data_IF_736825754276
#
_entry.id   IF_736825754276
#
_cell.length_a   1.000
_cell.length_b   1.000
_cell.length_c   1.000
_cell.angle_alpha   90.00
_cell.angle_beta   90.00
_cell.angle_gamma   90.00
#
_symmetry.space_group_name_H-M   'P 1'
#
loop_
_entity.id
_entity.type
_entity.pdbx_description
1 polymer ?
#
# COMPACT_ATOMS: atom_id res chain seq x y z
N UNK A 1 11.24 35.64 32.99
CA UNK A 1 10.54 35.94 31.97
C UNK A 1 10.20 36.01 30.52
N UNK A 2 12.38 36.76 30.24
CA UNK A 2 12.35 36.65 28.50
C UNK A 2 12.60 35.31 27.93
N UNK A 3 13.18 34.41 28.56
CA UNK A 3 12.65 32.80 27.72
C UNK A 3 11.81 32.07 27.72
N UNK A 4 10.21 32.78 27.93
CA UNK A 4 9.29 31.99 27.85
C UNK A 4 8.57 32.68 26.29
N UNK A 5 9.41 34.14 26.27
CA UNK A 5 9.03 34.83 24.53
C UNK A 5 9.55 33.86 23.55
N UNK A 6 10.39 33.37 23.40
CA UNK A 6 11.47 32.97 22.74
C UNK A 6 10.75 31.67 21.97
N UNK A 7 10.51 31.19 22.93
CA UNK A 7 10.03 29.76 22.52
C UNK A 7 8.87 29.62 22.03
N UNK A 8 7.89 30.62 22.28
CA UNK A 8 6.43 31.25 21.32
C UNK A 8 6.74 32.08 20.32
N UNK A 9 7.71 31.95 19.79
CA UNK A 9 7.70 33.04 18.85
C UNK A 9 7.85 31.76 17.85
N UNK A 10 8.85 30.79 18.14
CA UNK A 10 9.55 29.56 17.35
C UNK A 10 8.15 28.68 16.51
N UNK A 11 7.13 28.78 16.98
CA UNK A 11 5.61 28.15 17.27
C UNK A 11 5.03 28.72 16.30
N UNK A 12 5.10 29.84 16.14
CA UNK A 12 4.25 30.69 14.92
C UNK A 12 5.16 31.13 13.76
N UNK A 13 6.04 30.70 13.50
CA UNK A 13 6.81 30.39 12.01
C UNK A 13 6.28 29.21 11.17
N UNK A 14 6.22 28.42 11.98
CA UNK A 14 5.42 26.70 11.20
C UNK A 14 4.13 26.93 11.14
N UNK A 15 3.34 27.85 11.46
CA UNK A 15 2.22 27.82 10.87
C UNK A 15 1.84 28.97 9.47
N UNK A 16 3.14 29.28 8.88
CA UNK A 16 2.84 30.21 8.06
C UNK A 16 3.24 29.38 6.34
N UNK A 17 3.26 27.34 6.76
CA UNK A 17 4.09 27.03 5.28
C UNK A 17 2.74 26.42 4.31
N UNK A 18 1.86 26.67 4.47
CA UNK A 18 0.69 26.02 3.54
C UNK A 18 0.49 26.91 2.37
N UNK A 19 0.84 26.86 1.79
CA UNK A 19 1.18 27.71 0.41
C UNK A 19 0.25 26.72 -0.67
N UNK A 20 -1.14 27.29 -0.32
CA UNK A 20 -2.36 26.66 -1.82
C UNK A 20 -1.61 26.70 -2.93
N UNK A 21 -0.81 25.45 -3.06
CA UNK A 21 -0.81 25.17 -4.84
C UNK A 21 -2.61 25.76 -5.76
N UNK A 22 -2.20 26.50 -5.93
CA UNK A 22 -3.34 26.96 -6.80
C UNK A 22 -3.45 26.03 -8.00
N UNK A 23 -3.78 24.76 -8.42
CA UNK A 23 -3.87 23.77 -8.93
C UNK A 23 -5.34 24.46 -9.32
N UNK A 24 -5.98 23.89 -10.80
CA UNK A 24 -7.13 23.88 -11.75
C UNK A 24 -7.83 23.04 -10.82
N UNK A 25 -9.18 23.07 -10.64
CA UNK A 25 -9.98 22.03 -9.55
C UNK A 25 -10.91 21.78 -10.80
N UNK A 26 -11.30 20.28 -10.85
CA UNK A 26 -12.08 20.09 -12.08
C UNK A 26 -13.14 18.78 -11.14
N UNK A 27 -14.30 19.71 -11.29
CA UNK A 27 -15.34 18.46 -10.38
C UNK A 27 -16.23 17.96 -11.17
N UNK A 28 -16.45 16.52 -11.03
CA UNK A 28 -17.13 15.44 -11.49
C UNK A 28 -18.71 15.91 -11.88
N UNK A 29 -18.92 15.21 -13.30
CA UNK A 29 -20.25 15.88 -13.88
C UNK A 29 -21.09 14.53 -13.32
N UNK A 30 -20.99 13.64 -12.55
CA UNK A 30 -21.79 12.74 -11.74
C UNK A 30 -22.02 11.76 -13.00
N UNK A 31 -21.81 11.67 -14.14
CA UNK A 31 -21.96 10.55 -15.31
C UNK A 31 -20.61 9.57 -15.38
N UNK A 32 -20.96 8.58 -14.72
CA UNK A 32 -20.20 7.24 -14.69
C UNK A 32 -19.76 6.98 -15.73
N UNK A 33 -18.72 6.56 -16.50
CA UNK A 33 -18.56 5.57 -17.23
C UNK A 33 -17.35 4.81 -17.38
N UNK A 34 -17.34 3.56 -18.04
CA UNK A 34 -15.72 3.07 -17.65
C UNK A 34 -15.04 2.55 -19.72
N UNK A 35 -14.11 3.23 -19.41
CA UNK A 35 -13.48 2.93 -20.75
C UNK A 35 -12.31 2.05 -20.45
N UNK A 36 -12.03 1.49 -21.93
CA UNK A 36 -11.12 0.39 -22.16
C UNK A 36 -9.67 1.17 -22.35
N UNK A 37 -8.31 0.45 -21.87
CA UNK A 37 -7.55 1.03 -21.90
C UNK A 37 -6.19 -0.40 -22.79
N UNK A 38 -5.45 0.07 -24.15
CA UNK A 38 -4.73 -0.56 -24.65
C UNK A 38 -3.58 -1.73 -24.11
N UNK A 39 -3.55 -1.31 -22.97
CA UNK A 39 -2.50 -1.29 -22.24
C UNK A 39 -2.06 -3.36 -22.02
N UNK A 40 -0.91 -3.72 -21.91
CA UNK A 40 -0.41 -5.58 -22.14
C UNK A 40 1.27 -5.30 -21.63
N UNK A 41 1.91 -6.50 -21.50
CA UNK A 41 2.91 -6.60 -21.30
C UNK A 41 3.58 -6.09 -20.34
N UNK A 42 2.74 -6.09 -18.79
CA UNK A 42 3.49 -5.59 -17.46
C UNK A 42 3.10 -7.13 -16.60
N UNK A 43 3.84 -6.24 -15.85
CA UNK A 43 3.83 -7.59 -14.73
C UNK A 43 3.53 -7.16 -13.43
N UNK A 44 4.43 -5.63 -13.55
CA UNK A 44 4.00 -4.80 -12.35
C UNK A 44 2.83 -4.00 -12.22
N UNK A 45 2.45 -3.12 -10.65
CA UNK A 45 1.56 -2.45 -11.26
C UNK A 45 2.14 -0.85 -10.07
N UNK A 46 2.25 0.31 -10.55
CA UNK A 46 2.66 1.65 -10.09
C UNK A 46 1.07 2.68 -10.15
N UNK A 47 0.98 2.46 -8.54
CA UNK A 47 -0.64 3.77 -9.00
C UNK A 47 -0.20 4.68 -7.58
N UNK A 48 -0.75 5.85 -8.21
CA UNK A 48 -0.91 7.04 -7.69
C UNK A 48 -1.64 8.06 -7.42
N UNK A 49 -1.73 9.25 -6.75
CA UNK A 49 -3.19 9.52 -6.55
C UNK A 49 -4.06 9.57 -5.75
N UNK A 50 -4.95 8.99 -6.01
CA UNK A 50 -6.36 8.62 -5.25
C UNK A 50 -7.19 8.19 -6.32
N UNK A 51 -6.90 6.68 -6.36
CA UNK A 51 -7.20 5.30 -7.29
C UNK A 51 -7.73 4.43 -6.63
N UNK A 52 -8.49 3.38 -6.70
CA UNK A 52 -8.70 2.61 -6.01
C UNK A 52 -8.83 1.37 -7.52
N UNK A 53 -7.61 0.89 -7.54
CA UNK A 53 -7.40 -0.64 -8.31
C UNK A 53 -7.81 -1.66 -7.55
N UNK A 54 -8.59 -2.34 -8.85
CA UNK A 54 -8.78 -4.06 -8.65
C UNK A 54 -8.18 -4.98 -9.18
N UNK A 55 -7.45 -5.91 -8.87
CA UNK A 55 -6.44 -6.73 -9.54
C UNK A 55 -7.20 -7.99 -10.02
N UNK A 56 -6.85 -8.43 -11.03
CA UNK A 56 -7.85 -10.36 -11.17
C UNK A 56 -6.34 -11.32 -11.64
N UNK A 57 -6.44 -11.93 -11.43
CA UNK A 57 -5.12 -12.80 -12.09
C UNK A 57 -6.23 -13.63 -13.21
N UNK A 58 -5.88 -13.74 -14.37
CA UNK A 58 -6.81 -14.13 -15.54
C UNK A 58 -5.53 -14.21 -16.53
N UNK A 59 -6.08 -15.25 -17.24
CA UNK A 59 -5.11 -16.03 -18.69
C UNK A 59 -5.16 -14.44 -19.79
N UNK A 60 -6.27 -13.80 -19.49
CA UNK A 60 -6.13 -12.53 -20.36
C UNK A 60 -5.91 -11.62 -19.76
N UNK A 61 -5.20 -10.26 -20.61
CA UNK A 61 -4.74 -8.86 -19.99
C UNK A 61 -6.29 -8.12 -20.42
N UNK A 62 -6.18 -7.01 -19.54
CA UNK A 62 -7.23 -6.08 -19.67
C UNK A 62 -7.32 -4.75 -18.80
N UNK A 63 -7.78 -3.71 -19.00
CA UNK A 63 -7.31 -2.53 -18.06
C UNK A 63 -8.83 -1.83 -18.63
N UNK A 64 -9.76 -1.79 -17.35
CA UNK A 64 -10.38 -0.62 -17.46
C UNK A 64 -10.65 0.64 -16.58
N UNK A 65 -11.45 1.91 -17.20
CA UNK A 65 -10.96 2.82 -15.77
C UNK A 65 -12.70 3.16 -15.78
N UNK A 66 -12.99 3.23 -14.73
CA UNK A 66 -14.10 3.78 -14.02
C UNK A 66 -14.09 5.19 -13.44
N UNK A 67 -14.08 6.12 -13.88
CA UNK A 67 -14.86 7.56 -13.63
C UNK A 67 -16.16 8.47 -13.89
N UNK A 68 -15.84 9.33 -13.37
CA UNK A 68 -16.70 10.37 -14.51
C UNK A 68 -16.54 10.89 -16.27
N UNK A 69 -17.24 11.10 -16.91
CA UNK A 69 -16.72 11.12 -17.87
C UNK A 69 -15.43 12.97 -17.87
N UNK A 70 -15.86 13.96 -17.66
CA UNK A 70 -15.15 15.32 -17.87
C UNK A 70 -14.01 14.70 -16.91
N UNK A 71 -13.18 13.33 -16.29
CA UNK A 71 -12.67 12.95 -15.24
C UNK A 71 -11.41 12.60 -16.29
N UNK A 72 -12.12 11.77 -16.77
CA UNK A 72 -11.12 10.26 -17.64
C UNK A 72 -9.77 10.90 -18.47
N UNK A 73 -10.46 12.10 -19.01
CA UNK A 73 -9.21 12.92 -19.64
C UNK A 73 -7.83 12.92 -19.01
N UNK A 74 -8.00 13.01 -17.55
CA UNK A 74 -6.79 13.44 -16.31
C UNK A 74 -6.66 12.23 -15.91
N UNK A 75 -6.83 10.83 -16.16
CA UNK A 75 -6.17 9.96 -15.41
C UNK A 75 -4.98 9.08 -16.69
N UNK A 76 -4.39 8.96 -16.55
CA UNK A 76 -3.06 8.86 -16.91
C UNK A 76 -3.34 7.21 -17.11
N UNK A 77 -2.81 6.53 -17.73
CA UNK A 77 -2.88 4.60 -17.76
C UNK A 77 -1.95 4.01 -18.69
N UNK A 78 -0.64 4.07 -18.69
CA UNK A 78 0.38 3.24 -19.26
C UNK A 78 1.37 3.07 -19.25
N UNK A 79 1.83 1.68 -19.91
CA UNK A 79 2.79 1.02 -19.48
C UNK A 79 4.21 1.47 -20.00
N UNK A 80 4.60 1.60 -18.78
CA UNK A 80 6.61 1.84 -19.00
C UNK A 80 7.48 0.31 -18.65
N UNK A 81 8.14 -0.08 -19.70
CA UNK A 81 8.67 -1.35 -19.51
C UNK A 81 7.81 -2.48 -19.31
N UNK A 82 8.25 -3.18 -17.84
CA UNK A 82 7.20 -3.58 -17.43
C UNK A 82 6.24 -3.33 -16.10
N UNK A 83 5.87 -2.31 -16.08
CA UNK A 83 4.93 -1.47 -15.30
C UNK A 83 3.51 -0.59 -15.87
N UNK A 84 2.89 -1.23 -15.32
CA UNK A 84 1.55 -0.31 -15.46
C UNK A 84 1.47 0.34 -14.75
N UNK A 85 1.77 2.20 -14.80
CA UNK A 85 1.63 2.98 -14.30
C UNK A 85 0.10 3.75 -14.51
N UNK A 86 -0.21 3.74 -13.32
CA UNK A 86 -1.80 4.75 -13.13
C UNK A 86 -1.33 5.96 -12.22
N UNK A 87 -2.09 6.92 -12.67
CA UNK A 87 -1.85 8.48 -11.88
C UNK A 87 -2.67 9.46 -11.96
N UNK A 88 -3.28 10.48 -12.01
CA UNK A 88 -3.47 11.55 -11.84
C UNK A 88 -2.79 12.70 -12.59
N UNK A 89 -3.34 13.46 -14.00
CA UNK A 89 -1.96 14.67 -13.63
C UNK A 89 -1.89 15.15 -12.73
N UNK A 90 -0.57 15.94 -12.26
CA UNK A 90 0.18 16.72 -11.74
C UNK A 90 -0.69 17.99 -12.27
N UNK A 91 -0.96 19.08 -11.13
CA UNK A 91 -1.24 20.35 -11.03
C UNK A 91 -2.53 20.57 -11.36
N UNK A 92 -3.10 19.30 -11.27
CA UNK A 92 -5.16 19.65 -11.49
C UNK A 92 -5.54 18.66 -10.11
N UNK A 93 -6.40 19.49 -9.41
CA UNK A 93 -6.89 19.04 -8.26
C UNK A 93 -8.68 18.41 -9.14
N UNK A 94 -8.71 17.42 -8.73
CA UNK A 94 -9.99 16.14 -8.82
C UNK A 94 -11.07 16.18 -8.06
N UNK A 95 -11.98 16.80 -8.18
CA UNK A 95 -12.92 15.89 -7.45
C UNK A 95 -14.34 15.47 -7.63
N UNK A 96 -13.62 14.12 -7.68
CA UNK A 96 -14.79 12.95 -8.85
C UNK A 96 -15.99 13.14 -7.68
N UNK A 97 -17.10 12.60 -8.39
CA UNK A 97 -18.30 12.51 -7.74
C UNK A 97 -18.63 11.09 -6.98
N UNK A 98 -17.76 10.29 -7.22
CA UNK A 98 -17.54 8.64 -7.08
C UNK A 98 -16.05 8.16 -7.52
N UNK A 99 -15.47 7.40 -6.22
CA UNK A 99 -14.44 7.18 -6.36
C UNK A 99 -13.63 6.55 -7.68
N UNK A 100 -12.96 6.74 -8.82
CA UNK A 100 -12.09 6.55 -9.66
C UNK A 100 -11.34 5.32 -8.99
N UNK A 101 -12.22 3.99 -10.21
CA UNK A 101 -11.49 2.93 -9.94
C UNK A 101 -11.30 2.14 -11.30
N UNK A 102 -9.96 1.27 -11.34
CA UNK A 102 -9.26 0.40 -12.77
C UNK A 102 -9.21 -0.60 -12.08
N UNK A 103 -9.85 -1.51 -13.24
CA UNK A 103 -9.91 -2.93 -12.96
C UNK A 103 -8.93 -3.04 -14.20
N UNK A 104 -7.94 -4.12 -13.39
CA UNK A 104 -6.80 -4.80 -13.89
C UNK A 104 -6.98 -6.39 -14.13
N UNK A 105 -6.75 -7.16 -15.43
CA UNK A 105 -6.77 -8.40 -15.19
C UNK A 105 -5.48 -8.85 -16.02
N UNK A 106 -4.79 -9.48 -15.30
CA UNK A 106 -3.17 -9.90 -16.23
C UNK A 106 -2.87 -11.48 -15.80
N UNK A 107 -2.35 -12.31 -16.69
CA UNK A 107 -1.66 -13.06 -16.25
C UNK A 107 -0.89 -13.37 -15.00
N UNK A 108 0.27 -12.47 -14.63
CA UNK A 108 1.32 -12.66 -14.00
C UNK A 108 1.06 -11.32 -13.17
N UNK A 109 1.22 -11.17 -11.57
CA UNK A 109 1.84 -9.90 -11.17
C UNK A 109 3.17 -10.08 -10.34
N UNK A 110 4.10 -9.34 -10.46
CA UNK A 110 5.20 -9.14 -9.46
C UNK A 110 5.56 -8.16 -8.13
N UNK A 111 5.34 -6.86 -8.87
CA UNK A 111 5.44 -5.78 -8.02
C UNK A 111 3.75 -4.79 -8.01
N UNK A 112 4.11 -4.78 -6.99
CA UNK A 112 2.50 -4.09 -6.62
C UNK A 112 2.96 -2.58 -5.93
N UNK A 113 3.23 -1.80 -6.51
CA UNK A 113 3.51 -0.25 -5.75
C UNK A 113 2.29 0.82 -5.73
N UNK A 114 1.76 1.24 -4.22
CA UNK A 114 0.57 2.30 -4.20
C UNK A 114 1.34 3.11 -3.54
N UNK A 115 0.97 4.68 -3.55
CA UNK A 115 1.27 5.83 -3.26
C UNK A 115 -0.21 6.60 -3.13
N UNK A 116 0.12 7.55 -2.19
CA UNK A 116 -0.45 8.55 -2.52
C UNK A 116 -1.91 8.31 -1.02
N UNK A 117 -3.20 8.45 -2.02
CA UNK A 117 -4.52 8.09 -1.31
C UNK A 117 -4.96 7.18 -2.06
N UNK A 118 -4.72 5.85 -2.66
CA UNK A 118 -4.96 4.80 -3.71
C UNK A 118 -4.90 3.75 -2.98
N UNK A 119 -6.00 2.59 -3.21
CA UNK A 119 -5.98 1.57 -2.61
C UNK A 119 -5.71 0.31 -3.55
N UNK A 120 -5.45 -0.99 -3.04
CA UNK A 120 -5.11 -2.21 -4.04
C UNK A 120 -5.74 -3.28 -3.50
N UNK A 121 -6.99 -4.01 -4.39
CA UNK A 121 -7.93 -4.99 -3.99
C UNK A 121 -7.63 -6.30 -4.80
N UNK A 122 -7.28 -7.46 -4.15
CA UNK A 122 -6.98 -8.78 -5.47
C UNK A 122 -8.96 -9.18 -5.59
N UNK A 123 -9.23 -9.44 -6.64
CA UNK A 123 -10.45 -9.31 -6.83
C UNK A 123 -10.41 -11.43 -6.68
N UNK A 124 -9.27 -12.05 -6.70
CA UNK A 124 -9.02 -13.85 -6.55
C UNK A 124 -8.05 -13.20 -5.99
N UNK A 125 -7.48 -15.04 -5.32
CA UNK A 125 -6.07 -15.24 -4.92
C UNK A 125 -5.04 -14.75 -6.49
N UNK A 126 -4.11 -14.58 -5.98
CA UNK A 126 -2.74 -13.99 -7.19
C UNK A 126 -1.50 -14.92 -6.49
N UNK A 127 -1.05 -15.56 -7.80
CA UNK A 127 -0.25 -17.03 -7.57
C UNK A 127 1.05 -16.39 -8.08
N UNK A 128 1.85 -16.74 -7.45
CA UNK A 128 3.45 -16.46 -8.07
C UNK A 128 4.28 -18.01 -7.89
N UNK A 129 4.84 -18.31 -9.26
CA UNK A 129 6.30 -18.71 -8.65
C UNK A 129 7.56 -18.11 -8.24
N UNK A 130 7.34 -16.53 -8.53
CA UNK A 130 8.54 -15.98 -7.66
C UNK A 130 7.82 -15.44 -6.70
N UNK A 131 8.83 -14.46 -5.89
CA UNK A 131 8.44 -13.18 -5.09
C UNK A 131 7.21 -12.48 -5.26
N UNK A 132 6.10 -11.85 -4.85
CA UNK A 132 5.85 -10.97 -4.97
C UNK A 132 6.42 -9.73 -3.49
N UNK A 133 6.35 -9.09 -4.54
CA UNK A 133 6.62 -6.86 -3.78
C UNK A 133 5.08 -6.76 -3.76
N UNK A 134 5.34 -5.58 -2.34
CA UNK A 134 4.16 -5.39 -1.93
C UNK A 134 4.60 -3.75 -1.54
N UNK A 135 4.87 -2.62 -2.00
CA UNK A 135 4.86 -1.38 -1.34
C UNK A 135 3.49 -0.47 -1.17
N UNK A 136 3.28 0.02 0.10
CA UNK A 136 2.49 1.03 0.42
C UNK A 136 2.74 2.32 0.98
N UNK A 137 2.65 3.21 0.19
CA UNK A 137 3.27 4.35 0.86
C UNK A 137 2.20 5.88 0.74
N UNK A 138 2.25 6.74 1.46
CA UNK A 138 1.69 7.59 1.68
C UNK A 138 -0.18 7.42 3.01
N UNK A 139 -1.06 7.48 2.21
CA UNK A 139 -2.26 6.42 2.90
C UNK A 139 -2.69 5.77 2.18
N UNK A 140 -1.76 5.06 1.28
CA UNK A 140 -1.94 3.77 0.85
C UNK A 140 -3.34 2.50 1.69
N UNK A 141 -3.81 1.72 1.06
CA UNK A 141 -4.33 0.53 1.39
C UNK A 141 -4.23 -0.29 0.39
N UNK A 142 -4.21 -1.82 1.08
CA UNK A 142 -3.61 -2.64 0.14
C UNK A 142 -4.44 -4.07 0.66
N UNK A 143 -5.34 -4.69 0.29
CA UNK A 143 -6.28 -6.42 0.59
C UNK A 143 -6.21 -6.92 -0.44
N UNK A 144 -5.77 -8.09 -0.33
CA UNK A 144 -4.54 -8.90 -1.14
C UNK A 144 -4.72 -10.46 -0.27
N UNK A 145 -5.32 -11.44 -1.53
CA UNK A 145 -5.11 -12.81 -1.38
C UNK A 145 -4.21 -13.42 -2.36
N UNK A 146 -3.12 -13.77 -1.57
CA UNK A 146 -1.43 -13.96 -2.58
C UNK A 146 -1.18 -15.81 -1.85
N UNK A 147 -0.88 -16.30 -3.31
CA UNK A 147 -0.37 -17.62 -2.98
C UNK A 147 1.09 -17.62 -3.36
N UNK A 148 2.17 -17.36 -3.26
CA UNK A 148 4.03 -17.49 -3.61
C UNK A 148 4.46 -17.83 -2.61
N UNK A 149 6.30 -18.67 -2.89
CA UNK A 149 6.77 -18.53 -2.28
C UNK A 149 7.49 -17.76 -1.45
N UNK A 150 7.54 -16.75 -1.76
CA UNK A 150 7.85 -15.38 -0.88
C UNK A 150 7.07 -14.12 -0.92
N UNK A 151 6.50 -14.06 -0.36
CA UNK A 151 5.83 -12.55 -0.52
C UNK A 151 6.67 -11.23 0.82
N UNK A 152 6.97 -10.45 0.44
CA UNK A 152 7.41 -8.89 0.22
C UNK A 152 6.33 -7.89 0.87
N UNK A 153 6.69 -7.33 1.84
CA UNK A 153 5.60 -6.32 2.05
C UNK A 153 6.35 -5.02 2.99
N UNK A 154 6.08 -4.21 2.44
CA UNK A 154 6.89 -2.92 2.49
C UNK A 154 6.01 -1.53 2.64
N UNK A 155 5.51 -1.46 4.24
CA UNK A 155 4.66 -0.27 4.66
C UNK A 155 5.62 0.99 5.00
N UNK A 156 5.11 2.18 4.35
CA UNK A 156 5.99 3.63 4.88
C UNK A 156 4.89 4.56 4.95
N UNK A 157 4.89 5.46 5.92
CA UNK A 157 3.74 6.46 5.88
C UNK A 157 2.35 6.40 7.15
N UNK A 158 1.60 6.37 6.91
CA UNK A 158 0.15 6.20 7.58
C UNK A 158 -0.60 4.88 6.59
N UNK A 159 0.28 3.67 5.73
CA UNK A 159 -0.38 2.73 4.89
C UNK A 159 -0.80 1.40 5.56
N UNK A 160 -1.88 1.08 5.07
CA UNK A 160 -2.62 -0.36 5.83
C UNK A 160 -2.21 -1.40 4.65
N UNK A 161 -2.10 -2.66 5.14
CA UNK A 161 -2.34 -3.97 4.36
C UNK A 161 -2.84 -4.90 5.31
N UNK A 162 -3.64 -5.96 4.71
CA UNK A 162 -4.52 -6.62 5.18
C UNK A 162 -4.39 -7.86 4.02
N UNK A 163 -3.04 -8.92 4.33
CA UNK A 163 -3.08 -9.86 3.54
C UNK A 163 -3.08 -11.23 4.32
N UNK A 164 -4.01 -12.00 3.23
CA UNK A 164 -4.33 -13.56 3.31
C UNK A 164 -4.08 -14.16 2.75
N UNK A 165 -3.60 -15.98 2.68
CA UNK A 165 -2.97 -16.73 1.95
C UNK A 165 -2.04 -17.72 1.82
N UNK A 166 -1.02 -17.91 1.01
CA UNK A 166 -0.20 -18.78 1.64
C UNK A 166 1.38 -18.61 1.59
N UNK A 167 2.73 -18.66 2.15
CA UNK A 167 3.92 -18.22 1.34
C UNK A 167 4.41 -19.23 2.39
N UNK A 168 5.68 -19.29 2.04
CA UNK A 168 7.02 -20.30 2.78
C UNK A 168 7.66 -18.86 3.21
N UNK A 169 8.18 -18.05 2.75
CA UNK A 169 8.89 -17.34 3.39
C UNK A 169 8.01 -15.83 3.52
N UNK A 170 7.47 -15.04 4.84
CA UNK A 170 7.61 -13.68 4.44
C UNK A 170 8.61 -12.24 5.43
N UNK A 171 8.39 -11.50 4.69
CA UNK A 171 9.28 -10.29 4.62
C UNK A 171 8.46 -9.34 4.81
N UNK A 172 8.31 -8.43 6.37
CA UNK A 172 7.63 -7.54 6.40
C UNK A 172 8.07 -6.30 6.99
N UNK A 173 7.70 -5.33 6.42
CA UNK A 173 8.75 -4.17 6.75
C UNK A 173 7.75 -2.70 7.46
N UNK A 174 7.26 -2.04 8.18
CA UNK A 174 6.41 -1.28 8.70
C UNK A 174 7.08 0.05 9.85
N UNK A 175 7.01 0.74 9.08
CA UNK A 175 7.36 2.31 9.79
C UNK A 175 6.16 3.33 8.74
N UNK A 176 6.79 4.09 10.41
CA UNK A 176 5.46 5.77 10.27
C UNK A 176 4.39 5.44 11.40
N UNK A 177 2.98 5.47 10.85
CA UNK A 177 2.47 4.82 11.27
C UNK A 177 1.31 3.61 10.66
N UNK A 178 2.27 2.90 10.14
CA UNK A 178 1.08 1.83 9.12
C UNK A 178 1.43 0.43 9.77
N UNK A 179 0.35 -0.17 8.82
CA UNK A 179 -0.31 -1.57 9.88
C UNK A 179 -0.02 -2.57 8.87
N UNK A 180 0.16 -3.77 9.06
CA UNK A 180 0.60 -5.26 7.82
C UNK A 180 -0.75 -6.17 9.17
N UNK A 181 -1.86 -5.92 8.36
CA UNK A 181 -2.33 -7.96 9.19
C UNK A 181 -2.18 -8.67 8.47
N UNK A 182 -1.46 -9.34 8.90
CA UNK A 182 -1.28 -10.82 7.47
C UNK A 182 -1.39 -12.09 8.83
N UNK A 183 -2.49 -12.33 9.85
CA UNK A 183 -2.79 -13.61 10.41
C UNK A 183 -3.25 -14.30 9.85
N UNK A 184 -3.99 -14.32 8.66
CA UNK A 184 -4.12 -15.28 7.45
C UNK A 184 -3.33 -15.08 6.23
N UNK A 185 -2.17 -15.04 6.22
CA UNK A 185 -1.42 -15.58 5.64
C UNK A 185 -0.30 -16.62 6.40
N UNK A 186 -0.80 -17.46 6.30
CA UNK A 186 0.01 -19.02 6.34
C UNK A 186 1.79 -18.62 5.65
N UNK A 187 2.32 -18.68 7.01
CA UNK A 187 3.57 -18.77 6.28
C UNK A 187 4.63 -19.62 7.51
N UNK A 188 5.64 -20.12 6.43
CA UNK A 188 6.73 -21.11 7.45
C UNK A 188 7.64 -20.18 8.30
N UNK A 189 8.07 -19.14 7.69
CA UNK A 189 9.13 -18.14 8.03
C UNK A 189 8.67 -16.80 8.11
N UNK A 190 9.13 -15.83 8.69
CA UNK A 190 8.71 -14.63 9.24
C UNK A 190 10.02 -13.78 9.31
N UNK A 191 10.46 -12.92 8.19
CA UNK A 191 11.41 -11.64 9.02
C UNK A 191 10.73 -10.65 8.96
N UNK A 192 10.54 -9.75 9.99
CA UNK A 192 10.08 -8.59 10.48
C UNK A 192 10.46 -7.42 11.01
N UNK A 193 10.56 -6.53 10.62
CA UNK A 193 11.36 -4.89 11.00
C UNK A 193 9.84 -3.96 11.60
N UNK A 194 9.61 -3.26 12.24
CA UNK A 194 8.72 -2.86 12.85
C UNK A 194 9.21 -1.57 12.99
N UNK A 195 9.31 -0.39 13.10
CA UNK A 195 9.55 0.95 13.65
C UNK A 195 8.85 2.41 13.67
N UNK A 196 9.01 3.03 14.33
CA UNK A 196 8.10 4.49 14.86
C UNK A 196 7.12 3.89 15.58
N UNK A 197 6.02 4.24 14.98
CA UNK A 197 4.38 3.62 15.80
C UNK A 197 3.79 2.59 15.02
N UNK A 198 3.95 1.46 14.02
CA UNK A 198 3.86 0.69 12.82
C UNK A 198 3.38 -0.54 13.98
N UNK A 199 2.45 -1.16 13.33
CA UNK A 199 1.99 -2.58 13.45
C UNK A 199 1.91 -3.68 13.09
N UNK A 200 2.50 -4.74 13.41
CA UNK A 200 2.51 -6.04 12.31
C UNK A 200 1.98 -7.25 13.12
N UNK A 201 0.88 -7.73 12.57
CA UNK A 201 0.58 -8.68 12.63
C UNK A 201 0.96 -10.08 12.29
N UNK A 202 1.35 -11.48 12.34
CA UNK A 202 1.98 -12.01 11.53
C UNK A 202 1.05 -13.59 12.09
N UNK A 203 1.24 -14.50 10.95
CA UNK A 203 1.24 -16.13 11.44
C UNK A 203 3.05 -16.72 11.09
N UNK A 204 3.53 -17.52 11.50
CA UNK A 204 4.60 -18.39 11.57
C UNK A 204 4.74 -19.48 12.17
N UNK A 205 4.88 -20.66 11.65
CA UNK A 205 4.82 -22.22 11.96
C UNK A 205 6.01 -22.80 12.25
N UNK A 206 7.35 -22.03 11.92
CA UNK A 206 8.48 -22.46 11.90
C UNK A 206 9.32 -21.60 12.95
N UNK A 207 9.69 -20.05 12.28
CA UNK A 207 10.67 -18.85 12.82
C UNK A 207 10.32 -18.15 11.90
N UNK A 208 10.65 -17.31 13.29
CA UNK A 208 9.98 -15.53 13.44
C UNK A 208 11.52 -14.91 13.68
N UNK A 209 12.05 -14.00 12.67
CA UNK A 209 13.68 -13.16 13.14
C UNK A 209 12.35 -12.00 12.75
N UNK A 210 13.70 -10.73 13.25
CA UNK A 210 13.67 -9.31 13.28
C UNK A 210 14.09 -8.42 14.37
N UNK A 211 13.39 -7.26 13.66
CA UNK A 211 13.17 -6.31 15.26
C UNK A 211 12.24 -5.41 15.17
N UNK A 212 12.00 -5.15 16.40
CA UNK A 212 11.23 -3.86 16.61
C UNK A 212 11.54 -2.42 17.67
N UNK A 213 10.67 -1.21 17.04
CA UNK A 213 12.00 -0.28 17.80
C UNK A 213 10.91 1.04 17.75
N UNK A 214 11.00 2.03 18.34
CA UNK A 214 10.11 3.24 18.83
C UNK A 214 8.93 2.64 19.72
N UNK A 215 8.08 2.95 19.42
CA UNK A 215 6.97 2.60 19.80
C UNK A 215 6.02 1.63 18.80
N UNK A 216 6.58 0.58 18.56
CA UNK A 216 6.10 -0.22 17.28
C UNK A 216 5.32 -1.70 18.16
N UNK A 217 4.43 -2.62 17.90
CA UNK A 217 4.13 -3.56 17.95
C UNK A 217 4.53 -4.79 17.05
N UNK A 218 4.79 -5.90 17.37
CA UNK A 218 4.41 -7.34 16.60
C UNK A 218 3.74 -7.96 17.37
N UNK A 219 2.95 -9.01 16.63
CA UNK A 219 1.88 -9.57 17.71
C UNK A 219 1.87 -10.89 16.61
N UNK A 220 2.25 -12.24 16.87
CA UNK A 220 2.11 -13.00 16.18
C UNK A 220 1.47 -14.38 16.90
N UNK A 221 1.12 -15.47 15.54
CA UNK A 221 0.15 -16.40 15.59
C UNK A 221 0.89 -17.71 15.33
N UNK A 222 0.79 -18.83 15.74
CA UNK A 222 1.44 -20.21 15.21
C UNK A 222 2.36 -20.50 16.23
N UNK A 223 3.09 -21.68 16.10
CA UNK A 223 4.38 -22.34 16.54
C UNK A 223 5.70 -21.72 16.47
N UNK A 224 6.04 -20.59 15.51
CA UNK A 224 7.03 -20.13 15.68
C UNK A 224 7.94 -20.30 16.74
N UNK A 225 8.99 -20.07 16.38
CA UNK A 225 10.38 -20.21 17.74
C UNK A 225 10.39 -18.35 17.13
N UNK A 226 10.12 -17.80 18.27
CA UNK A 226 10.29 -16.16 17.78
C UNK A 226 11.69 -15.18 18.33
N UNK A 227 11.90 -14.77 17.54
CA UNK A 227 13.51 -13.94 17.65
C UNK A 227 13.66 -12.54 17.56
N UNK A 228 12.47 -11.98 18.20
CA UNK A 228 12.39 -10.53 17.60
C UNK A 228 13.36 -9.64 18.76
N UNK A 229 14.24 -8.56 18.32
CA UNK A 229 15.04 -8.03 19.02
C UNK A 229 14.28 -6.43 19.50
N UNK A 230 14.01 -5.59 20.43
CA UNK A 230 13.22 -4.66 20.67
C UNK A 230 14.24 -3.64 21.14
N UNK A 231 13.87 -2.56 20.87
CA UNK A 231 14.17 -1.74 21.59
C UNK A 231 13.67 -0.36 21.78
N UNK A 232 13.45 0.89 22.86
CA UNK A 232 12.59 1.63 22.98
C UNK A 232 11.32 0.93 23.66
N UNK A 233 9.91 1.95 23.01
CA UNK A 233 8.63 0.90 23.81
C UNK A 233 8.05 0.24 23.03
N UNK A 234 8.97 -0.77 22.19
CA UNK A 234 8.37 -1.39 21.49
C UNK A 234 7.88 -2.58 22.58
N UNK A 235 6.37 -4.01 21.79
CA UNK A 235 6.71 -5.03 21.98
C UNK A 235 6.40 -6.07 21.30
N UNK A 236 6.42 -7.46 21.61
CA UNK A 236 6.65 -8.44 20.86
C UNK A 236 5.50 -9.37 21.34
N UNK A 237 4.15 -9.85 21.44
CA UNK A 237 3.44 -10.67 21.69
C UNK A 237 2.81 -11.87 21.13
N UNK A 238 3.09 -13.15 21.39
CA UNK A 238 2.06 -14.01 21.12
C UNK A 238 0.77 -14.10 21.03
N UNK A 239 -0.06 -14.11 20.27
CA UNK A 239 -1.85 -14.54 20.55
C UNK A 239 -1.96 -15.27 20.39
N UNK A 240 -3.43 -15.97 20.92
CA UNK A 240 -3.70 -17.22 20.40
C UNK A 240 -4.54 -17.46 19.31
#
# INVERSE_FOLDING_TARGET
MKKIALFSLVILVFAGSCREIAGRRIRGSGNIITQNRSESGFTNIDVSGAIDVYIKQDSSTSVKVEADDNILEYIEVHTEGSTLAIYTEGNIRLKPSHKIKVYVSNPQYKDLRVSGASSIHSENEITSADVLHIELSGSSEGSLELNAPRVSVNLTGASNANIKGKTKDFEGSASGASEIRCFDLLSENADVNASGASHIEIFASVKIDGQSSGASSVDYKGNAQASVEKSGASSVNKKD
#
